data_IF_836468797868
#
_entry.id   IF_836468797868
#
_cell.length_a   1.000
_cell.length_b   1.000
_cell.length_c   1.000
_cell.angle_alpha   90.00
_cell.angle_beta   90.00
_cell.angle_gamma   90.00
#
_symmetry.space_group_name_H-M   'P 1'
#
loop_
_entity.id
_entity.type
_entity.pdbx_description
1 polymer ?
#
# COMPACT_ATOMS: atom_id res chain seq x y z
N UNK A 1 7.00 21.69 7.93
CA UNK A 1 6.68 20.26 8.05
C UNK A 1 7.36 19.78 9.52
N UNK A 2 6.66 19.54 10.74
CA UNK A 2 7.19 19.16 11.87
C UNK A 2 8.47 17.93 11.87
N UNK A 3 9.27 17.56 12.89
CA UNK A 3 9.66 16.27 12.93
C UNK A 3 8.83 15.47 12.99
N UNK A 4 7.99 15.63 13.55
CA UNK A 4 6.55 14.66 13.94
C UNK A 4 5.99 14.03 12.51
N UNK A 5 5.51 15.12 11.72
CA UNK A 5 5.25 15.23 10.20
C UNK A 5 6.03 14.25 10.10
N UNK A 6 7.12 14.17 9.69
CA UNK A 6 7.83 13.25 8.67
C UNK A 6 7.66 11.82 9.26
N UNK A 7 8.17 11.84 10.77
CA UNK A 7 7.74 10.86 10.96
C UNK A 7 6.75 9.67 10.86
N UNK A 8 5.67 10.30 11.11
CA UNK A 8 4.49 9.82 10.67
C UNK A 8 4.37 9.50 8.95
N UNK A 9 4.77 10.35 8.45
CA UNK A 9 5.18 10.23 6.64
C UNK A 9 5.76 8.78 6.54
N UNK A 10 6.57 8.72 7.06
CA UNK A 10 7.98 7.49 6.66
C UNK A 10 7.29 6.09 6.67
N UNK A 11 6.52 5.58 7.58
CA UNK A 11 5.68 4.44 7.73
C UNK A 11 5.29 4.45 6.16
N UNK A 12 3.93 5.15 6.38
CA UNK A 12 3.18 5.18 5.10
C UNK A 12 3.77 5.34 3.48
N UNK A 13 4.92 5.94 3.43
CA UNK A 13 5.86 5.73 2.11
C UNK A 13 6.23 4.57 2.15
N UNK A 14 6.95 4.32 3.11
CA UNK A 14 7.50 2.34 3.41
C UNK A 14 6.74 1.31 2.98
N UNK A 15 5.18 1.60 3.57
CA UNK A 15 3.70 0.55 3.19
C UNK A 15 3.84 0.75 1.84
N UNK A 16 3.37 1.89 0.93
CA UNK A 16 3.47 1.97 -0.22
C UNK A 16 4.32 1.31 -1.36
N UNK A 17 6.00 1.94 -1.13
CA UNK A 17 6.80 0.69 -1.60
C UNK A 17 6.56 -0.95 -1.53
N UNK A 18 6.81 -1.28 -0.22
CA UNK A 18 6.57 -2.15 -0.33
C UNK A 18 5.36 -3.04 -0.70
N UNK A 19 3.97 -2.44 -0.97
CA UNK A 19 2.87 -3.15 -2.03
C UNK A 19 3.40 -3.09 -3.23
N UNK A 20 4.07 -2.25 -3.64
CA UNK A 20 4.45 -2.04 -5.13
C UNK A 20 5.63 -2.99 -5.39
N UNK A 21 6.64 -3.30 -4.39
CA UNK A 21 7.73 -4.34 -4.29
C UNK A 21 6.82 -5.75 -4.49
N UNK A 22 5.56 -6.42 -4.16
CA UNK A 22 4.77 -7.20 -3.75
C UNK A 22 4.18 -7.30 -4.80
N UNK A 23 3.69 -6.53 -5.54
CA UNK A 23 2.92 -6.57 -6.61
C UNK A 23 3.41 -6.88 -8.04
N UNK A 24 5.00 -6.18 -7.90
CA UNK A 24 5.98 -6.36 -9.25
C UNK A 24 6.56 -7.95 -8.57
N UNK A 25 6.37 -8.44 -7.60
CA UNK A 25 6.94 -9.93 -7.41
C UNK A 25 5.65 -10.77 -7.48
N UNK A 26 5.28 -10.20 -7.88
CA UNK A 26 3.35 -11.34 -8.04
C UNK A 26 2.72 -11.96 -7.00
N UNK A 27 3.55 -11.90 -5.50
CA UNK A 27 2.85 -12.02 -4.64
C UNK A 27 1.50 -11.73 -4.73
N UNK A 28 0.95 -13.07 -3.66
CA UNK A 28 -0.94 -12.62 -3.47
C UNK A 28 -0.63 -11.54 -2.69
N UNK A 29 -2.36 -10.84 -2.45
CA UNK A 29 -2.38 -9.64 -2.10
C UNK A 29 -2.63 -9.84 -0.46
N UNK A 30 -2.51 -11.33 -0.02
CA UNK A 30 -2.38 -11.63 1.26
C UNK A 30 -1.23 -11.34 1.98
N UNK A 31 0.22 -10.82 0.94
CA UNK A 31 1.24 -10.85 1.72
C UNK A 31 1.03 -9.35 2.11
N UNK A 32 0.03 -8.25 2.43
CA UNK A 32 -0.22 -7.33 2.69
C UNK A 32 0.20 -7.26 4.31
N UNK A 33 1.54 -7.30 5.06
CA UNK A 33 1.55 -7.08 6.50
C UNK A 33 0.94 -6.17 7.61
N UNK A 34 -0.24 -5.70 7.21
CA UNK A 34 -1.01 -4.82 7.46
C UNK A 34 -2.61 -5.30 7.87
N UNK A 35 -3.03 -5.54 8.94
CA UNK A 35 -4.60 -5.23 9.35
C UNK A 35 -5.27 -4.10 8.52
N UNK A 36 -6.21 -4.52 7.26
CA UNK A 36 -7.10 -3.31 6.86
C UNK A 36 -8.13 -2.58 8.21
N UNK A 37 -8.47 -3.91 9.21
CA UNK A 37 -9.62 -3.34 9.94
C UNK A 37 -8.91 -3.32 11.31
N UNK A 38 -7.50 -3.45 11.40
CA UNK A 38 -6.75 -3.30 12.59
C UNK A 38 -7.55 -1.96 13.68
N UNK A 39 -7.23 -1.78 14.99
CA UNK A 39 -7.78 -1.36 15.94
C UNK A 39 -6.95 0.46 15.61
N UNK A 40 -5.58 0.51 15.26
CA UNK A 40 -5.21 1.56 15.47
C UNK A 40 -5.51 2.16 14.05
N UNK A 41 -6.04 3.75 14.19
CA UNK A 41 -6.06 4.20 12.67
C UNK A 41 -4.49 4.43 11.75
N UNK A 42 -3.10 4.16 12.69
CA UNK A 42 -1.92 4.16 12.05
C UNK A 42 -1.67 3.05 11.06
N UNK A 43 -2.37 1.89 11.79
CA UNK A 43 -2.01 0.78 11.13
C UNK A 43 -3.16 0.49 9.44
N UNK A 44 -4.54 1.15 9.78
CA UNK A 44 -5.51 1.06 8.77
C UNK A 44 -4.99 1.67 7.93
N UNK A 45 -4.38 2.91 8.07
CA UNK A 45 -3.74 3.76 6.87
C UNK A 45 -2.10 2.91 6.38
N UNK A 46 -1.59 2.27 6.84
CA UNK A 46 -0.26 1.14 6.39
C UNK A 46 -0.90 0.48 5.41
N UNK A 47 -2.21 -0.02 5.98
CA UNK A 47 -2.87 -1.31 4.86
C UNK A 47 -3.31 -0.38 3.49
N UNK A 48 -4.09 0.61 3.95
CA UNK A 48 -4.92 1.08 2.48
C UNK A 48 -3.60 1.68 1.73
N UNK A 49 -2.02 2.05 1.92
CA UNK A 49 -1.02 2.61 1.01
C UNK A 49 -0.18 1.38 0.66
N UNK A 50 -0.16 0.26 1.63
CA UNK A 50 0.14 -1.26 0.79
C UNK A 50 -0.50 -1.21 -0.90
N UNK A 51 -1.57 -1.21 -0.02
CA UNK A 51 -2.78 -1.85 -1.06
C UNK A 51 -3.04 -1.06 -2.01
N UNK A 52 -2.64 0.10 -2.35
CA UNK A 52 -2.42 1.43 -3.10
C UNK A 52 -1.18 1.27 -4.18
N UNK A 53 -0.51 0.73 -3.53
CA UNK A 53 0.81 0.02 -4.16
C UNK A 53 1.22 -1.05 -4.71
N UNK A 54 0.47 -2.15 -4.31
CA UNK A 54 -0.02 -3.45 -4.56
C UNK A 54 -1.07 -3.28 -6.36
N UNK A 55 -1.70 -2.55 -5.98
CA UNK A 55 -2.98 -2.67 -7.21
C UNK A 55 -1.89 -1.20 -8.41
N UNK A 56 -1.12 -0.71 -7.80
CA UNK A 56 -0.63 0.26 -9.60
C UNK A 56 0.00 -0.95 -10.10
N UNK A 57 0.57 -2.03 -9.84
CA UNK A 57 1.19 -3.33 -11.19
C UNK A 57 0.37 -4.00 -11.60
N UNK A 58 -0.94 -4.02 -10.63
CA UNK A 58 -2.04 -5.07 -11.24
C UNK A 58 -2.68 -4.37 -12.52
N UNK A 59 -1.69 -3.36 -13.00
CA UNK A 59 -3.00 -2.19 -14.16
C UNK A 59 -3.41 -3.53 -15.46
N UNK A 60 -3.98 -4.23 -14.97
CA UNK A 60 -4.95 -4.78 -16.07
C UNK A 60 -5.59 -3.70 -16.80
N UNK A 61 -4.92 -3.90 -18.52
CA UNK A 61 -5.39 -2.43 -18.83
C UNK A 61 -6.71 -3.15 -19.39
N UNK A 62 -7.91 -2.59 -18.45
CA UNK A 62 -9.31 -2.95 -19.04
C UNK A 62 -9.18 -2.01 -20.35
N UNK A 63 -9.62 -2.88 -21.57
CA UNK A 63 -9.38 -2.95 -23.01
C UNK A 63 -10.92 -2.40 -23.24
N UNK A 64 -10.85 -0.82 -22.52
CA UNK A 64 -12.72 -0.45 -23.43
C UNK A 64 -12.78 -0.43 -24.88
N UNK A 65 -11.95 -1.16 -25.55
CA UNK A 65 -12.55 -1.07 -27.41
C UNK A 65 -13.30 -1.70 -27.78
N UNK A 66 -14.31 -1.94 -27.06
CA UNK A 66 -15.79 -2.78 -27.34
C UNK A 66 -16.40 -1.96 -28.21
#
# INVERSE_FOLDING_TARGET
MSIEDAAQALPMLRAIAAGRAAGTAEQPITACPHDPDGESAQERAQARMWLRGYAQTRTDTVDYSG
#
